data_IF_352472504603
#
_entry.id   IF_352472504603
#
_cell.length_a   1.000
_cell.length_b   1.000
_cell.length_c   1.000
_cell.angle_alpha   90.00
_cell.angle_beta   90.00
_cell.angle_gamma   90.00
#
_symmetry.space_group_name_H-M   'P 1'
#
loop_
_entity.id
_entity.type
_entity.pdbx_description
1 polymer ?
#
# COMPACT_ATOMS: atom_id res chain seq x y z
N UNK A 1 -6.33 -24.81 -7.96
CA UNK A 1 -6.63 -23.60 -8.30
C UNK A 1 -7.94 -22.70 -6.64
N UNK A 2 -8.32 -23.54 -6.38
CA UNK A 2 -8.83 -23.24 -5.01
C UNK A 2 -8.13 -22.30 -4.01
N UNK A 3 -6.99 -22.76 -3.64
CA UNK A 3 -5.39 -22.34 -2.43
C UNK A 3 -5.54 -20.87 -3.02
N UNK A 4 -5.41 -20.90 -4.55
CA UNK A 4 -5.10 -19.50 -5.02
C UNK A 4 -6.37 -18.39 -4.78
N UNK A 5 -7.59 -19.25 -4.80
CA UNK A 5 -8.77 -18.13 -4.62
C UNK A 5 -8.71 -17.58 -3.05
N UNK A 6 -8.83 -19.00 -2.18
CA UNK A 6 -9.19 -18.74 -0.83
C UNK A 6 -8.30 -17.58 -0.48
N UNK A 7 -6.47 -17.59 -0.65
CA UNK A 7 -5.52 -16.77 -0.59
C UNK A 7 -5.81 -15.25 -0.66
N UNK A 8 -6.57 -15.13 -2.10
CA UNK A 8 -7.15 -13.99 -1.97
C UNK A 8 -8.03 -12.83 -1.51
N UNK A 9 -9.10 -13.78 -1.19
CA UNK A 9 -9.64 -13.47 -0.38
C UNK A 9 -9.63 -13.40 1.11
N UNK A 10 -8.54 -14.09 1.37
CA UNK A 10 -7.62 -13.32 2.89
C UNK A 10 -6.88 -12.17 2.80
N UNK A 11 -6.46 -12.21 1.74
CA UNK A 11 -5.77 -11.02 1.17
C UNK A 11 -6.82 -9.58 1.05
N UNK A 12 -7.41 -9.75 0.73
CA UNK A 12 -8.50 -8.28 0.57
C UNK A 12 -9.30 -8.22 1.71
N UNK A 13 -9.74 -9.55 2.67
CA UNK A 13 -10.23 -9.18 3.66
C UNK A 13 -9.40 -8.20 4.70
N UNK A 14 -8.04 -8.43 4.99
CA UNK A 14 -6.49 -8.24 5.65
C UNK A 14 -6.28 -6.43 4.95
N UNK A 15 -6.83 -6.47 3.52
CA UNK A 15 -6.32 -5.47 2.67
C UNK A 15 -7.60 -4.29 3.26
N UNK A 16 -8.91 -4.69 3.43
CA UNK A 16 -9.84 -3.94 4.02
C UNK A 16 -9.79 -3.80 5.07
N UNK A 17 -9.29 -4.52 6.35
CA UNK A 17 -9.58 -4.02 7.77
C UNK A 17 -7.62 -3.38 7.81
N UNK A 18 -6.77 -3.31 7.15
CA UNK A 18 -6.05 -2.00 6.67
C UNK A 18 -6.36 -0.84 6.67
N UNK A 19 -7.27 -0.74 5.03
CA UNK A 19 -7.92 -0.16 4.32
C UNK A 19 -8.57 0.94 5.90
N UNK A 20 -10.08 0.46 5.97
CA UNK A 20 -10.48 0.83 7.21
C UNK A 20 -9.68 1.09 8.35
N UNK A 21 -9.08 0.91 9.01
CA UNK A 21 -7.90 1.33 9.61
C UNK A 21 -7.42 2.61 9.57
N UNK A 22 -6.90 2.63 8.39
CA UNK A 22 -6.21 3.98 7.90
C UNK A 22 -6.86 4.83 8.00
N UNK A 23 -8.40 4.94 8.04
CA UNK A 23 -9.64 5.92 7.77
C UNK A 23 -9.59 6.46 8.84
N UNK A 24 -10.23 5.23 9.76
CA UNK A 24 -10.13 5.92 10.74
C UNK A 24 -8.84 6.79 11.67
N UNK A 25 -7.87 6.50 11.62
CA UNK A 25 -6.19 7.15 12.15
C UNK A 25 -6.32 8.18 11.18
N UNK A 26 -7.29 8.31 10.23
CA UNK A 26 -6.54 9.95 9.32
C UNK A 26 -8.10 10.98 9.99
N UNK A 27 -8.91 9.69 10.06
CA UNK A 27 -10.45 10.91 10.52
C UNK A 27 -10.56 11.35 12.66
N UNK A 28 -9.91 10.48 13.38
CA UNK A 28 -9.97 10.63 14.73
C UNK A 28 -9.26 12.13 14.93
N UNK A 29 -7.93 12.49 14.82
CA UNK A 29 -7.14 13.06 15.19
C UNK A 29 -7.53 14.14 14.10
N UNK A 30 -7.92 14.10 13.02
CA UNK A 30 -8.17 15.25 12.40
C UNK A 30 -9.66 15.95 12.94
N UNK A 31 -10.79 15.04 13.37
CA UNK A 31 -12.04 15.89 13.66
C UNK A 31 -11.28 16.18 15.90
N UNK A 32 -10.70 15.62 16.24
CA UNK A 32 -9.84 15.77 17.44
C UNK A 32 -9.61 18.11 16.70
N UNK A 33 -8.30 17.51 15.94
CA UNK A 33 -7.74 18.79 16.35
C UNK A 33 -8.74 20.06 14.97
N UNK A 34 -9.71 19.89 14.69
CA UNK A 34 -10.24 20.69 14.39
C UNK A 34 -11.65 21.01 14.74
N UNK A 35 -11.99 20.36 16.10
CA UNK A 35 -12.74 20.58 17.24
C UNK A 35 -11.94 21.87 17.91
N UNK A 36 -10.69 21.43 18.54
CA UNK A 36 -9.90 22.58 19.28
C UNK A 36 -9.70 23.75 18.66
N UNK A 37 -9.86 23.64 17.13
CA UNK A 37 -9.18 24.82 16.50
C UNK A 37 -10.62 25.53 16.43
N UNK A 38 -11.50 24.83 16.06
CA UNK A 38 -12.73 25.57 16.51
C UNK A 38 -12.90 26.15 17.70
N UNK A 39 -12.80 25.93 18.58
CA UNK A 39 -12.76 26.20 20.26
C UNK A 39 -12.08 27.23 20.43
N UNK A 40 -10.70 27.35 19.86
CA UNK A 40 -9.73 28.71 20.11
C UNK A 40 -10.03 29.89 19.38
N UNK A 41 -11.60 29.58 18.09
CA UNK A 41 -11.79 31.11 17.38
C UNK A 41 -13.15 31.06 18.44
N UNK A 42 -13.53 30.46 19.09
CA UNK A 42 -15.00 30.90 19.84
C UNK A 42 -14.68 31.25 21.13
N UNK A 43 -13.47 30.85 21.93
CA UNK A 43 -13.09 31.10 23.62
C UNK A 43 -12.06 32.39 22.80
N UNK A 44 -11.90 33.73 22.88
CA UNK A 44 -10.56 34.27 22.95
C UNK A 44 -9.43 33.47 23.92
N UNK A 45 -8.64 32.98 22.95
CA UNK A 45 -7.86 32.09 23.83
C UNK A 45 -6.03 32.99 23.01
N UNK A 46 -5.30 32.89 23.82
CA UNK A 46 -3.81 33.38 22.90
C UNK A 46 -3.61 33.18 21.60
N UNK A 47 -2.74 33.87 21.08
CA UNK A 47 -2.52 34.54 19.60
C UNK A 47 -1.48 32.99 19.43
N UNK A 48 -0.55 32.72 20.03
CA UNK A 48 0.25 31.87 20.09
C UNK A 48 -0.66 30.36 20.17
N UNK A 49 -1.54 29.93 20.94
CA UNK A 49 -2.49 29.04 20.97
C UNK A 49 -2.96 28.60 19.60
N UNK A 50 -3.60 29.69 19.31
CA UNK A 50 -4.18 29.50 18.02
C UNK A 50 -3.83 28.93 16.95
N UNK A 51 -1.98 29.79 16.82
CA UNK A 51 -1.23 29.68 16.02
C UNK A 51 -0.82 27.90 15.57
N UNK A 52 -0.95 27.52 16.95
CA UNK A 52 -0.25 26.06 17.29
C UNK A 52 -1.24 25.26 16.98
N UNK A 53 -2.54 25.41 16.98
CA UNK A 53 -4.01 24.93 16.65
C UNK A 53 -4.50 24.75 15.46
N UNK A 54 -3.76 25.77 14.43
CA UNK A 54 -3.93 26.03 13.52
C UNK A 54 -2.47 24.61 12.17
N UNK A 55 -1.73 24.91 12.76
CA UNK A 55 -1.00 24.25 12.10
C UNK A 55 -0.92 22.72 12.33
N UNK A 56 -1.39 22.23 13.59
CA UNK A 56 -1.55 21.07 14.28
C UNK A 56 -2.68 20.27 13.20
N UNK A 57 -4.09 21.05 13.12
CA UNK A 57 -5.03 20.61 11.70
C UNK A 57 -4.53 20.65 10.87
N UNK A 58 -3.65 21.41 10.11
CA UNK A 58 -2.97 21.61 8.66
C UNK A 58 -2.39 19.97 8.42
N UNK A 59 -1.70 20.01 9.85
CA UNK A 59 -0.67 18.31 9.26
C UNK A 59 -1.42 17.69 9.61
N UNK A 60 -2.50 17.85 10.46
CA UNK A 60 -3.37 16.23 10.19
C UNK A 60 -4.34 16.49 8.64
N UNK A 61 -4.52 17.58 8.07
CA UNK A 61 -5.39 18.12 7.28
C UNK A 61 -4.44 17.57 5.97
N UNK A 62 -3.34 18.01 5.69
CA UNK A 62 -2.53 17.48 4.46
C UNK A 62 -1.87 15.89 4.49
N UNK A 63 -1.65 15.51 5.83
CA UNK A 63 -1.14 14.15 5.53
C UNK A 63 -2.04 13.04 5.27
N UNK A 64 -3.57 13.33 6.36
CA UNK A 64 -4.65 12.91 5.82
C UNK A 64 -4.85 12.80 4.24
N UNK A 65 -4.83 13.78 3.51
CA UNK A 65 -5.20 13.82 2.21
C UNK A 65 -3.83 13.01 1.40
N UNK A 66 -3.03 13.59 1.59
CA UNK A 66 -1.67 12.30 0.86
C UNK A 66 -1.88 10.90 1.16
N UNK A 67 -2.71 10.80 2.34
CA UNK A 67 -2.25 9.04 2.20
C UNK A 67 -3.99 8.77 1.91
N UNK A 68 -5.13 9.67 2.12
CA UNK A 68 -6.13 9.00 1.19
C UNK A 68 -5.82 9.06 -0.33
N UNK A 69 -5.30 9.87 -0.50
CA UNK A 69 -4.82 9.93 -2.18
C UNK A 69 -4.00 8.81 -2.69
N UNK A 70 -3.21 8.46 -1.56
CA UNK A 70 -2.14 7.25 -2.39
C UNK A 70 -3.58 5.85 -2.01
N UNK A 71 -4.09 6.18 -1.17
CA UNK A 71 -4.86 4.69 -0.44
C UNK A 71 -5.85 4.30 -1.86
N UNK A 72 -6.40 5.37 -2.68
CA UNK A 72 -7.27 5.56 -3.43
C UNK A 72 -6.42 5.19 -4.66
N UNK A 73 -5.64 5.86 -4.76
CA UNK A 73 -4.34 5.15 -6.21
C UNK A 73 -4.28 3.70 -5.97
N UNK A 74 -4.01 3.59 -4.72
CA UNK A 74 -3.68 1.53 -4.58
C UNK A 74 -4.80 0.81 -4.95
N UNK A 75 -6.25 1.67 -4.51
CA UNK A 75 -7.36 0.93 -4.55
C UNK A 75 -7.57 0.61 -6.23
N UNK A 76 -7.57 1.64 -6.88
CA UNK A 76 -7.86 1.84 -8.11
C UNK A 76 -6.83 0.77 -9.01
N UNK A 77 -5.64 0.88 -8.59
CA UNK A 77 -4.78 0.57 -9.70
C UNK A 77 -4.10 -1.20 -9.04
N UNK A 78 -4.50 -1.03 -8.01
CA UNK A 78 -4.38 -2.88 -7.71
C UNK A 78 -5.44 -3.94 -8.18
N UNK A 79 -6.76 -3.42 -8.02
CA UNK A 79 -8.07 -3.98 -8.94
C UNK A 79 -7.40 -4.23 -10.42
N UNK A 80 -7.10 -3.20 -11.23
CA UNK A 80 -6.63 -3.37 -12.71
C UNK A 80 -5.19 -3.92 -13.11
N UNK A 81 -4.06 -3.87 -12.34
CA UNK A 81 -2.96 -4.20 -13.17
C UNK A 81 -1.94 -4.76 -11.97
N UNK A 82 -2.29 -5.50 -10.81
CA UNK A 82 -1.22 -5.77 -10.07
C UNK A 82 0.51 -5.52 -10.33
N UNK A 83 0.41 -3.87 -10.61
CA UNK A 83 1.50 -3.27 -10.28
C UNK A 83 2.33 -2.66 -9.16
N UNK A 84 2.67 -3.80 -8.41
CA UNK A 84 3.22 -3.43 -7.54
C UNK A 84 3.99 -2.05 -6.54
N UNK A 85 4.64 -1.81 -8.48
CA UNK A 85 5.51 -0.18 -7.65
C UNK A 85 4.66 0.92 -6.95
N UNK A 86 3.50 1.13 -7.47
CA UNK A 86 2.34 2.01 -6.59
C UNK A 86 2.52 2.34 -4.90
N UNK A 87 3.05 0.81 -4.41
CA UNK A 87 2.73 0.73 -2.81
C UNK A 87 4.46 1.56 -1.99
N UNK A 88 5.59 1.52 -2.65
CA UNK A 88 6.23 2.52 -2.33
C UNK A 88 6.06 4.69 -1.90
N UNK A 89 5.11 4.89 -2.69
CA UNK A 89 4.79 6.17 -1.76
C UNK A 89 3.82 6.23 -0.22
N UNK A 90 3.24 5.24 -0.68
CA UNK A 90 2.44 4.93 0.53
C UNK A 90 3.29 4.79 1.62
N UNK A 91 4.07 3.40 1.31
CA UNK A 91 5.18 3.03 2.63
C UNK A 91 6.13 4.47 3.15
N UNK A 92 6.83 5.30 2.41
CA UNK A 92 7.54 6.39 1.93
C UNK A 92 6.30 7.44 3.44
N UNK A 93 4.91 7.86 2.82
CA UNK A 93 4.12 8.65 3.74
C UNK A 93 4.17 8.19 4.97
N UNK A 94 3.70 7.00 5.09
CA UNK A 94 4.09 6.59 6.10
C UNK A 94 4.83 6.42 7.20
N UNK A 95 5.81 6.33 6.50
CA UNK A 95 7.46 6.02 7.46
C UNK A 95 7.50 7.11 7.93
N UNK A 96 7.36 8.37 7.19
CA UNK A 96 7.39 10.21 7.99
C UNK A 96 6.89 10.26 8.58
N UNK A 97 5.03 9.86 8.74
CA UNK A 97 4.29 10.41 9.58
C UNK A 97 4.86 9.44 10.82
N UNK A 98 5.04 8.13 10.71
CA UNK A 98 5.50 7.23 12.02
C UNK A 98 6.81 8.37 12.58
N UNK A 99 7.44 8.41 12.08
CA UNK A 99 8.77 9.27 12.88
C UNK A 99 8.22 10.49 13.23
N UNK A 100 7.55 11.49 12.92
CA UNK A 100 7.12 12.58 13.19
C UNK A 100 6.02 12.36 14.48
N UNK A 101 5.44 11.55 14.40
CA UNK A 101 4.74 10.87 15.73
C UNK A 101 5.89 10.67 16.87
N UNK A 102 6.17 10.09 16.76
CA UNK A 102 7.18 9.01 17.38
C UNK A 102 8.28 10.17 17.95
N UNK A 103 8.87 10.79 17.63
CA UNK A 103 9.64 12.27 17.93
C UNK A 103 8.81 13.22 18.89
N UNK A 104 7.27 13.57 18.40
CA UNK A 104 6.61 14.14 18.67
C UNK A 104 6.21 13.69 20.77
N UNK A 105 6.05 12.17 20.37
CA UNK A 105 5.54 11.54 21.48
C UNK A 105 6.38 11.42 22.72
N UNK A 106 8.03 10.89 21.77
CA UNK A 106 9.49 11.73 22.60
C UNK A 106 9.88 12.46 23.42
N UNK A 107 9.33 13.74 22.68
CA UNK A 107 9.46 15.25 23.47
C UNK A 107 8.48 15.53 24.42
N UNK A 108 7.48 14.76 24.46
CA UNK A 108 6.40 15.03 25.48
C UNK A 108 6.87 13.77 26.72
N UNK A 109 7.92 12.47 26.56
CA UNK A 109 7.97 11.78 27.47
C UNK A 109 9.04 12.35 28.39
N UNK A 110 9.80 13.26 28.31
CA UNK A 110 10.96 13.44 28.33
C UNK A 110 10.90 14.65 28.91
N UNK A 111 9.90 15.82 28.65
CA UNK A 111 9.52 16.78 29.82
C UNK A 111 8.65 17.14 30.89
N UNK A 112 8.69 16.18 32.06
CA UNK A 112 7.83 16.27 33.37
C UNK A 112 6.90 16.74 33.07
N UNK A 113 6.78 18.74 32.49
CA UNK A 113 6.09 19.17 32.41
C UNK A 113 4.89 18.93 31.37
N UNK A 114 5.16 18.61 30.33
CA UNK A 114 3.79 18.17 29.50
C UNK A 114 3.81 16.32 29.73
N UNK A 115 4.54 16.09 30.40
CA UNK A 115 3.87 14.72 30.60
C UNK A 115 2.94 13.80 31.69
N UNK A 116 2.87 15.09 32.57
CA UNK A 116 1.46 15.23 33.36
C UNK A 116 -0.13 15.59 32.52
N UNK A 117 0.59 16.38 31.80
CA UNK A 117 -0.74 16.97 30.79
C UNK A 117 -1.61 16.44 29.78
N UNK A 118 0.09 15.81 28.51
CA UNK A 118 -0.44 15.23 27.58
C UNK A 118 0.09 13.77 27.09
N UNK A 119 0.20 13.11 28.48
CA UNK A 119 0.63 11.15 28.69
C UNK A 119 -0.06 10.87 27.41
N UNK A 120 -1.39 11.27 27.48
CA UNK A 120 -2.65 10.20 26.59
C UNK A 120 -2.19 10.43 25.22
N UNK A 121 -1.70 11.84 24.98
CA UNK A 121 -1.39 11.86 23.45
C UNK A 121 0.36 11.36 23.09
N UNK A 122 0.78 11.43 23.96
CA UNK A 122 1.89 10.82 23.39
C UNK A 122 1.58 8.86 23.63
N UNK A 123 0.87 8.64 24.33
CA UNK A 123 0.67 7.41 24.42
C UNK A 123 0.06 6.60 23.24
N UNK A 124 -1.40 7.83 22.91
CA UNK A 124 -1.46 7.62 21.41
C UNK A 124 -0.82 7.44 20.21
N UNK A 125 0.40 8.28 20.34
CA UNK A 125 0.76 8.66 19.19
C UNK A 125 2.24 7.05 19.31
N UNK A 126 2.56 6.70 20.16
CA UNK A 126 3.54 5.17 20.27
C UNK A 126 2.17 4.03 19.97
N UNK A 127 1.15 4.07 20.12
CA UNK A 127 -0.08 2.93 20.04
C UNK A 127 -0.18 3.58 18.15
N UNK A 128 -0.32 4.31 17.60
CA UNK A 128 -0.89 4.97 16.15
C UNK A 128 0.77 4.31 15.94
N UNK A 129 1.99 4.76 16.01
CA UNK A 129 2.80 4.19 15.43
C UNK A 129 3.36 2.59 15.21
N UNK A 130 3.21 1.87 16.42
CA UNK A 130 3.43 0.45 16.49
C UNK A 130 2.21 0.08 15.05
N UNK A 131 0.85 0.31 15.39
CA UNK A 131 -0.30 0.34 14.04
C UNK A 131 -0.14 0.61 12.92
N UNK A 132 1.48 1.57 12.72
CA UNK A 132 1.37 1.99 11.19
C UNK A 132 2.23 0.68 10.71
N UNK A 133 3.56 0.27 11.89
CA UNK A 133 4.56 -0.06 11.62
C UNK A 133 3.98 -1.85 10.84
N UNK A 134 2.72 -2.68 11.74
CA UNK A 134 2.39 -3.49 10.95
C UNK A 134 1.52 -3.23 9.87
N UNK A 135 1.40 -2.21 9.46
CA UNK A 135 0.16 -1.84 8.40
C UNK A 135 1.45 -2.29 7.36
N UNK A 136 2.29 -1.21 7.79
CA UNK A 136 3.71 -1.50 6.97
C UNK A 136 4.14 -3.04 6.50
N UNK A 137 4.57 -3.51 7.39
CA UNK A 137 4.82 -4.94 7.39
C UNK A 137 3.90 -6.11 6.64
N UNK A 138 2.32 -5.72 6.71
CA UNK A 138 1.17 -6.41 5.93
C UNK A 138 1.47 -5.92 4.74
N UNK A 139 1.60 -4.47 4.00
CA UNK A 139 1.97 -4.45 3.07
C UNK A 139 3.17 -4.59 2.09
N UNK A 140 4.38 -4.93 2.97
CA UNK A 140 5.96 -5.30 2.64
C UNK A 140 5.16 -7.28 2.13
N UNK A 141 4.70 -7.82 3.36
CA UNK A 141 4.30 -9.26 2.96
C UNK A 141 3.26 -9.19 1.91
N UNK A 142 2.25 -8.78 1.54
CA UNK A 142 1.60 -8.27 0.18
C UNK A 142 2.03 -8.27 -1.28
N UNK A 143 3.05 -7.33 -0.74
CA UNK A 143 4.14 -7.05 -1.97
C UNK A 143 4.93 -8.20 -2.17
N UNK A 144 5.76 -8.92 -1.41
CA UNK A 144 6.33 -10.42 -1.65
C UNK A 144 5.73 -11.34 -2.56
N UNK A 145 4.63 -11.48 -2.36
CA UNK A 145 3.74 -12.50 -2.57
C UNK A 145 3.13 -11.78 -3.89
N UNK A 146 2.68 -11.01 -4.26
CA UNK A 146 2.39 -10.13 -5.30
C UNK A 146 3.75 -10.59 -6.82
N UNK A 147 4.82 -10.30 -5.88
CA UNK A 147 5.70 -9.98 -6.88
C UNK A 147 6.33 -11.45 -7.14
N UNK A 148 5.97 -12.96 -6.25
CA UNK A 148 6.23 -14.06 -6.82
C UNK A 148 5.23 -14.79 -7.51
N UNK A 149 3.83 -14.08 -7.28
CA UNK A 149 3.05 -14.71 -8.51
C UNK A 149 2.95 -14.39 -9.72
N UNK A 150 3.53 -12.88 -9.58
CA UNK A 150 3.79 -11.81 -11.29
C UNK A 150 4.96 -13.00 -11.88
N UNK A 151 6.30 -13.60 -11.20
CA UNK A 151 7.22 -14.09 -11.25
C UNK A 151 6.82 -15.41 -12.39
N UNK A 152 5.61 -16.41 -11.31
CA UNK A 152 5.27 -17.25 -11.90
C UNK A 152 3.90 -17.37 -12.95
N UNK A 153 3.34 -15.86 -13.15
CA UNK A 153 2.51 -16.20 -13.96
C UNK A 153 3.38 -15.75 -15.45
N UNK A 154 4.77 -14.93 -15.23
CA UNK A 154 5.61 -14.79 -16.52
C UNK A 154 6.31 -15.88 -16.97
N UNK A 155 6.88 -16.70 -15.91
CA UNK A 155 7.34 -18.04 -16.29
C UNK A 155 6.49 -19.28 -16.86
N UNK A 156 4.91 -19.13 -16.93
CA UNK A 156 3.91 -19.55 -17.50
C UNK A 156 3.81 -18.96 -18.72
N UNK A 157 3.65 -17.75 -19.31
CA UNK A 157 3.56 -17.42 -20.69
C UNK A 157 4.63 -17.89 -21.17
N UNK A 158 5.99 -17.67 -20.40
CA UNK A 158 7.30 -17.45 -21.56
C UNK A 158 7.11 -19.20 -21.86
N UNK A 159 6.62 -20.29 -20.92
CA UNK A 159 6.78 -21.85 -21.57
C UNK A 159 5.86 -21.95 -22.47
N UNK A 160 4.62 -21.54 -22.28
CA UNK A 160 3.70 -21.10 -23.13
C UNK A 160 3.95 -20.86 -24.78
N UNK A 161 4.25 -19.62 -24.89
CA UNK A 161 5.82 -18.94 -26.14
C UNK A 161 6.20 -20.04 -26.15
N UNK A 162 7.19 -20.74 -25.96
CA UNK A 162 8.05 -21.77 -25.84
C UNK A 162 7.57 -22.60 -26.92
N UNK A 163 6.56 -23.58 -26.61
CA UNK A 163 5.53 -24.41 -26.80
C UNK A 163 5.14 -24.43 -27.71
N UNK A 164 4.28 -23.37 -28.06
CA UNK A 164 3.52 -23.01 -29.69
C UNK A 164 4.88 -22.71 -30.62
N UNK A 165 6.30 -21.94 -29.87
CA UNK A 165 7.20 -21.63 -31.31
C UNK A 165 8.17 -23.39 -31.17
N UNK A 166 8.07 -23.98 -30.35
CA UNK A 166 8.44 -25.85 -30.79
C UNK A 166 7.66 -26.17 -31.35
N UNK A 167 6.37 -26.24 -31.14
CA UNK A 167 4.90 -26.98 -32.21
C UNK A 167 5.18 -26.63 -33.62
N UNK A 168 5.43 -25.28 -34.21
CA UNK A 168 5.27 -24.29 -35.17
C UNK A 168 6.26 -24.83 -36.05
N UNK A 169 7.96 -25.10 -35.37
CA UNK A 169 8.87 -25.61 -35.90
C UNK A 169 9.04 -26.45 -36.60
N UNK A 170 8.14 -27.47 -35.51
CA UNK A 170 8.07 -29.06 -35.85
C UNK A 170 6.64 -29.56 -36.73
N UNK A 171 6.19 -28.74 -36.94
CA UNK A 171 4.98 -28.80 -37.88
C UNK A 171 5.78 -28.36 -39.29
N UNK A 172 6.80 -27.06 -39.53
CA UNK A 172 6.89 -26.66 -40.47
C UNK A 172 7.83 -27.55 -40.93
N UNK A 173 9.11 -28.36 -40.43
CA UNK A 173 9.86 -29.61 -40.52
C UNK A 173 8.75 -30.87 -40.78
N UNK A 174 7.88 -30.79 -40.57
CA UNK A 174 7.28 -32.33 -41.04
C UNK A 174 6.44 -31.82 -42.52
N UNK A 175 5.99 -31.21 -42.69
CA UNK A 175 5.26 -30.07 -44.09
C UNK A 175 6.50 -30.68 -45.17
N UNK A 176 8.33 -29.74 -44.86
CA UNK A 176 8.61 -29.97 -45.91
C UNK A 176 9.08 -31.49 -46.30
N UNK A 177 9.29 -32.37 -45.02
CA UNK A 177 10.22 -34.06 -45.24
C UNK A 177 8.33 -34.35 -45.93
N UNK A 178 7.27 -33.99 -46.12
CA UNK A 178 6.34 -34.75 -46.97
C UNK A 178 6.12 -34.46 -48.05
N UNK A 179 6.69 -32.73 -48.40
CA UNK A 179 6.99 -32.28 -50.15
C UNK A 179 8.06 -33.44 -50.44
N UNK A 180 9.25 -33.35 -49.84
CA UNK A 180 10.74 -33.78 -50.48
C UNK A 180 10.12 -35.16 -50.63
N UNK A 181 9.71 -36.02 -49.77
CA UNK A 181 8.72 -37.66 -50.14
C UNK A 181 7.91 -37.63 -51.21
N UNK A 182 6.90 -36.59 -51.77
CA UNK A 182 6.50 -36.24 -53.12
C UNK A 182 7.13 -36.26 -54.56
N UNK A 183 7.84 -35.52 -53.88
CA UNK A 183 8.84 -34.85 -55.06
C UNK A 183 9.79 -35.94 -55.68
N UNK A 184 10.25 -36.99 -54.73
CA UNK A 184 10.81 -38.16 -54.85
C UNK A 184 10.13 -39.24 -55.58
N UNK A 185 8.58 -38.76 -55.43
CA UNK A 185 7.77 -39.98 -55.91
C UNK A 185 7.35 -40.08 -57.74
N UNK A 186 7.67 -38.43 -57.69
CA UNK A 186 7.05 -37.81 -59.00
C UNK A 186 8.03 -38.21 -59.87
N UNK A 187 9.06 -38.39 -59.78
CA UNK A 187 10.62 -38.65 -60.28
C UNK A 187 10.54 -40.13 -60.92
N UNK A 188 10.03 -41.04 -60.37
CA UNK A 188 10.04 -42.41 -60.53
C UNK A 188 9.18 -42.40 -61.68
#
# INVERSE_FOLDING_TARGET
MENEESLLEGFHAVFVIVYLQEIAWIFTPLIISLNVLIHTFLKDMDHVTRWISIVVSLFFFVSGLCIASTLYLIHKKTLGARRTKFLWPYIILKFIRTLILLTVASIILLRDDLRTNYFHVSLYGIVESISNLVAIEVCYRTWRYMTRANRRKRRRRQNDTRLIAQNTVTRIKRSESLRERHELIAEI
#
